data_IF_193241795739
#
_entry.id   IF_193241795739
#
_cell.length_a   1.000
_cell.length_b   1.000
_cell.length_c   1.000
_cell.angle_alpha   90.00
_cell.angle_beta   90.00
_cell.angle_gamma   90.00
#
_symmetry.space_group_name_H-M   'P 1'
#
loop_
_entity.id
_entity.type
_entity.pdbx_description
1 polymer ?
#
# COMPACT_ATOMS: atom_id res chain seq x y z
N UNK A 1 17.00 18.48 -23.54
CA UNK A 1 17.03 19.67 -22.49
C UNK A 1 16.82 19.33 -21.26
N UNK A 2 17.35 19.57 -20.22
CA UNK A 2 17.34 19.24 -19.28
C UNK A 2 16.03 20.31 -18.73
N UNK A 3 15.32 20.01 -17.96
CA UNK A 3 13.72 20.51 -17.26
C UNK A 3 14.98 21.81 -16.42
N UNK A 4 14.49 23.76 -17.17
CA UNK A 4 15.29 24.03 -16.00
C UNK A 4 14.31 24.16 -14.33
N UNK A 5 14.99 23.96 -13.59
CA UNK A 5 14.64 23.81 -12.21
C UNK A 5 14.29 25.20 -11.96
N UNK A 6 13.08 26.21 -11.72
CA UNK A 6 12.85 27.09 -11.47
C UNK A 6 12.93 27.60 -9.60
N UNK A 7 13.92 27.83 -9.26
CA UNK A 7 13.83 28.20 -7.62
C UNK A 7 12.77 27.86 -6.98
N UNK A 8 11.59 28.92 -7.55
CA UNK A 8 10.17 28.62 -7.08
C UNK A 8 9.15 27.47 -7.28
N UNK A 9 9.66 26.84 -8.27
CA UNK A 9 8.78 25.46 -7.78
C UNK A 9 9.64 24.17 -6.88
N UNK A 10 10.46 24.56 -6.49
CA UNK A 10 11.18 24.10 -5.45
C UNK A 10 10.84 24.61 -4.26
N UNK A 11 10.66 25.86 -3.88
CA UNK A 11 10.39 26.35 -2.34
C UNK A 11 8.99 26.05 -2.51
N UNK A 12 8.10 25.98 -3.56
CA UNK A 12 6.83 25.66 -3.62
C UNK A 12 6.93 23.99 -2.93
N UNK A 13 7.38 23.21 -3.81
CA UNK A 13 7.46 21.91 -2.97
C UNK A 13 7.92 21.09 -1.88
N UNK A 14 8.88 22.32 -1.48
CA UNK A 14 9.47 21.81 -0.20
C UNK A 14 8.42 22.42 0.74
N UNK A 15 7.98 23.14 0.70
CA UNK A 15 6.51 23.58 1.40
C UNK A 15 5.69 23.00 1.84
N UNK A 16 5.26 22.47 0.37
CA UNK A 16 4.01 21.17 0.57
C UNK A 16 4.54 19.86 1.15
N UNK A 17 5.86 19.45 0.61
CA UNK A 17 6.41 18.31 1.43
C UNK A 17 6.35 18.61 2.81
N UNK A 18 7.28 20.11 3.16
CA UNK A 18 7.09 20.41 4.96
C UNK A 18 5.73 20.16 5.43
N UNK A 19 4.69 21.12 4.98
CA UNK A 19 3.25 21.16 5.79
C UNK A 19 2.69 19.68 5.79
N UNK A 20 3.11 19.05 4.67
CA UNK A 20 2.42 17.24 4.60
C UNK A 20 2.95 16.66 5.65
N UNK A 21 4.61 16.52 5.93
CA UNK A 21 4.99 15.89 6.80
C UNK A 21 4.90 16.61 8.51
N UNK A 22 4.68 17.75 8.76
CA UNK A 22 4.47 17.91 10.03
C UNK A 22 2.84 18.23 10.28
N UNK A 23 1.97 18.33 9.09
CA UNK A 23 0.69 17.53 9.69
C UNK A 23 0.36 16.16 9.95
N UNK A 24 1.13 14.88 8.59
CA UNK A 24 1.40 13.81 9.65
C UNK A 24 2.15 13.74 10.61
N UNK A 25 3.07 14.30 11.02
CA UNK A 25 4.24 14.22 12.75
C UNK A 25 2.98 14.72 13.42
N UNK A 26 1.76 15.36 13.20
CA UNK A 26 0.76 15.94 14.02
C UNK A 26 -0.03 15.22 14.15
N UNK A 27 -0.18 14.69 13.49
CA UNK A 27 -1.24 13.46 13.29
C UNK A 27 -1.03 12.22 14.34
N UNK A 28 0.63 11.84 14.07
CA UNK A 28 0.87 10.96 15.10
C UNK A 28 0.95 11.19 16.44
N UNK A 29 1.77 12.51 16.35
CA UNK A 29 1.53 12.80 18.03
C UNK A 29 0.22 12.78 18.19
N UNK A 30 -0.40 13.04 18.22
CA UNK A 30 -2.20 13.23 18.41
C UNK A 30 -3.03 11.86 18.32
N UNK A 31 -2.96 10.83 17.85
CA UNK A 31 -3.33 9.57 17.77
C UNK A 31 -3.59 9.04 18.85
N UNK A 32 -4.63 9.28 19.67
CA UNK A 32 -4.80 8.62 21.26
C UNK A 32 -5.27 7.31 20.51
N UNK A 33 -4.29 6.25 21.37
CA UNK A 33 -4.87 4.96 21.46
C UNK A 33 -5.78 4.21 21.91
N UNK A 34 -6.70 4.12 21.89
CA UNK A 34 -8.01 3.71 22.90
C UNK A 34 -7.30 2.18 23.06
N UNK A 35 -7.39 1.55 24.42
CA UNK A 35 -6.38 0.45 24.38
C UNK A 35 -7.39 -0.51 24.05
N UNK A 36 -6.73 -1.33 22.99
CA UNK A 36 -6.68 -2.14 22.22
C UNK A 36 -6.57 -3.40 23.54
N UNK A 37 -7.75 -4.48 23.72
CA UNK A 37 -8.22 -5.66 24.97
C UNK A 37 -6.48 -6.50 24.34
N UNK A 38 -6.43 -6.79 25.60
CA UNK A 38 -5.12 -7.68 25.98
C UNK A 38 -5.08 -8.70 25.02
N UNK A 39 -5.73 -9.37 24.45
CA UNK A 39 -6.22 -11.00 24.23
C UNK A 39 -5.67 -11.25 22.65
N UNK A 40 -5.53 -10.32 21.51
CA UNK A 40 -5.08 -10.21 20.47
C UNK A 40 -3.52 -9.99 19.91
N UNK A 41 -3.37 -10.95 19.33
CA UNK A 41 -1.46 -11.34 19.05
C UNK A 41 -1.07 -9.90 18.41
N UNK A 42 0.06 -8.64 18.98
CA UNK A 42 -0.24 -7.62 18.58
C UNK A 42 -0.18 -7.42 17.03
N UNK A 43 -0.65 -6.83 16.50
CA UNK A 43 -0.34 -6.61 15.37
C UNK A 43 1.05 -6.13 14.88
N UNK A 44 1.63 -6.46 13.69
CA UNK A 44 2.77 -6.17 13.34
C UNK A 44 2.84 -4.41 13.14
N UNK A 45 2.33 -4.04 12.74
CA UNK A 45 1.95 -2.60 13.03
C UNK A 45 1.68 -2.16 14.19
N UNK A 46 2.26 -1.18 15.49
CA UNK A 46 1.59 -0.99 16.51
C UNK A 46 0.49 0.12 16.53
N UNK A 47 -0.85 0.14 17.44
CA UNK A 47 -1.60 0.48 17.39
C UNK A 47 -1.69 2.04 16.83
N UNK A 48 -0.79 2.83 17.58
CA UNK A 48 -0.77 4.20 16.94
C UNK A 48 -0.25 4.61 15.60
N UNK A 49 0.71 3.55 15.12
CA UNK A 49 0.83 3.67 14.07
C UNK A 49 -0.10 3.43 12.68
N UNK A 50 -1.07 2.57 12.89
CA UNK A 50 -2.08 2.20 11.88
C UNK A 50 -3.24 3.24 12.55
N UNK A 51 -3.35 3.98 13.54
CA UNK A 51 -4.50 5.08 13.56
C UNK A 51 -3.77 6.15 13.36
N UNK A 52 -2.96 6.61 12.99
CA UNK A 52 -2.54 7.17 12.36
C UNK A 52 -2.31 7.00 10.66
N UNK A 53 -1.76 6.22 10.23
CA UNK A 53 -1.84 5.45 8.70
C UNK A 53 -3.02 5.63 8.35
N UNK A 54 -4.18 5.08 9.03
CA UNK A 54 -6.03 5.31 8.68
C UNK A 54 -5.94 7.18 8.31
N UNK A 55 -5.88 7.79 9.70
CA UNK A 55 -6.20 9.47 9.65
C UNK A 55 -5.59 9.78 8.42
N UNK A 56 -4.54 9.46 7.88
CA UNK A 56 -4.02 10.27 7.14
C UNK A 56 -4.45 9.54 6.05
N UNK A 57 -4.73 8.71 5.32
CA UNK A 57 -5.52 8.08 4.34
C UNK A 57 -7.19 8.51 4.28
N UNK A 58 -7.90 8.72 5.59
CA UNK A 58 -9.45 8.97 5.42
C UNK A 58 -9.39 10.53 4.71
N UNK A 59 -8.83 11.54 4.60
CA UNK A 59 -9.25 12.45 4.27
C UNK A 59 -9.50 12.36 2.21
N UNK A 60 -8.35 11.34 1.97
CA UNK A 60 -8.19 10.44 0.48
C UNK A 60 -9.25 9.59 0.19
N UNK A 61 -9.79 8.96 1.44
CA UNK A 61 -11.26 8.12 0.91
C UNK A 61 -12.29 9.22 0.51
N UNK A 62 -12.11 10.35 1.65
CA UNK A 62 -13.67 11.01 1.36
C UNK A 62 -13.40 11.56 0.36
N UNK A 63 -12.44 12.20 -0.09
CA UNK A 63 -12.80 12.87 -1.31
C UNK A 63 -12.75 12.46 -2.85
N UNK A 64 -12.66 10.39 -2.47
CA UNK A 64 -12.42 9.53 -3.96
C UNK A 64 -13.99 9.71 -3.87
N UNK A 65 -15.00 9.29 -2.44
CA UNK A 65 -16.02 9.16 -2.36
C UNK A 65 -17.03 9.99 -2.82
N UNK A 66 -16.73 11.33 -2.48
CA UNK A 66 -17.37 12.65 -3.21
C UNK A 66 -17.19 12.55 -4.32
N UNK A 67 -16.04 11.65 -5.61
CA UNK A 67 -15.89 11.82 -6.54
C UNK A 67 -16.70 10.75 -7.44
N UNK A 68 -16.89 9.78 -6.45
CA UNK A 68 -17.30 8.94 -6.97
C UNK A 68 -17.20 7.85 -7.75
N UNK A 69 -15.52 7.71 -7.21
CA UNK A 69 -14.48 6.86 -7.94
C UNK A 69 -15.24 5.31 -7.40
N UNK A 70 -14.96 4.55 -8.01
CA UNK A 70 -15.57 3.25 -8.17
C UNK A 70 -14.38 2.64 -7.30
N UNK A 71 -14.10 1.66 -5.95
CA UNK A 71 -13.57 0.85 -5.53
C UNK A 71 -12.34 -0.14 -6.71
N UNK A 72 -13.02 -0.64 -7.56
CA UNK A 72 -12.76 -1.61 -8.59
C UNK A 72 -11.49 -0.60 -9.54
N UNK A 73 -12.01 0.60 -9.57
CA UNK A 73 -10.89 1.22 -10.36
C UNK A 73 -9.20 1.96 -9.79
N UNK A 74 -9.41 1.21 -8.80
CA UNK A 74 -8.14 1.56 -7.68
C UNK A 74 -7.88 0.13 -7.85
N UNK A 75 -8.66 -0.85 -7.55
CA UNK A 75 -8.32 -2.23 -7.99
C UNK A 75 -7.37 -2.33 -8.96
N UNK A 76 -7.75 -1.99 -9.75
CA UNK A 76 -7.17 -1.99 -11.68
C UNK A 76 -5.82 -1.25 -11.85
N UNK A 77 -5.70 -0.05 -10.70
CA UNK A 77 -4.92 0.78 -10.88
C UNK A 77 -3.60 0.61 -10.27
N UNK A 78 -3.45 -0.02 -8.22
CA UNK A 78 -2.89 -0.64 -8.40
C UNK A 78 -2.64 -2.12 -8.91
N UNK A 79 -3.29 -2.65 -9.59
CA UNK A 79 -2.52 -3.94 -10.35
C UNK A 79 -1.53 -3.83 -11.58
N UNK A 80 -2.26 -2.43 -12.04
CA UNK A 80 -1.18 -1.69 -13.40
C UNK A 80 0.14 -0.98 -12.49
N UNK A 81 -0.42 -0.32 -11.30
CA UNK A 81 1.15 -0.02 -11.31
C UNK A 81 2.38 -0.87 -10.58
N UNK A 82 1.47 -2.41 -9.95
CA UNK A 82 2.26 -3.54 -9.48
C UNK A 82 3.09 -4.06 -10.62
N UNK A 83 2.58 -4.12 -11.85
CA UNK A 83 3.24 -4.52 -12.91
C UNK A 83 4.11 -4.34 -13.70
N UNK A 84 4.01 -2.27 -13.34
CA UNK A 84 5.45 -1.16 -13.84
C UNK A 84 6.17 -1.16 -12.99
N UNK A 85 5.78 -1.82 -11.74
CA UNK A 85 7.03 -2.21 -10.42
C UNK A 85 7.87 -3.27 -11.09
N UNK A 86 6.92 -3.98 -11.30
CA UNK A 86 7.85 -5.27 -11.22
C UNK A 86 8.45 -5.91 -12.92
N UNK A 87 8.27 -5.00 -13.86
CA UNK A 87 8.96 -4.28 -14.90
C UNK A 87 10.04 -3.28 -14.83
N UNK A 88 10.18 -2.27 -13.66
CA UNK A 88 10.78 -1.45 -13.43
C UNK A 88 12.04 -2.10 -12.63
N UNK A 89 11.95 -3.09 -11.66
CA UNK A 89 12.81 -4.17 -11.05
C UNK A 89 13.29 -5.46 -11.11
N UNK A 90 12.44 -5.83 -12.81
CA UNK A 90 13.41 -6.44 -13.62
C UNK A 90 14.12 -5.68 -14.85
N UNK A 91 14.48 -4.23 -15.03
CA UNK A 91 15.42 -3.64 -15.64
C UNK A 91 16.25 -2.98 -15.05
N UNK A 92 16.19 -3.44 -13.32
CA UNK A 92 17.44 -2.94 -12.84
C UNK A 92 16.77 -1.11 -11.69
N UNK A 93 15.68 -0.73 -12.06
CA UNK A 93 15.22 0.61 -11.99
C UNK A 93 14.77 0.22 -10.18
N UNK A 94 15.38 -0.55 -9.30
CA UNK A 94 15.35 -1.03 -8.00
C UNK A 94 14.92 0.93 -7.24
N UNK A 95 15.06 1.36 -7.20
CA UNK A 95 14.53 2.90 -6.78
C UNK A 95 13.41 3.25 -6.92
N UNK A 96 12.93 3.15 -8.28
CA UNK A 96 11.86 3.52 -8.90
C UNK A 96 11.01 2.64 -8.85
N UNK A 97 11.19 1.70 -8.46
CA UNK A 97 10.30 0.54 -8.39
C UNK A 97 9.59 0.12 -6.86
N UNK A 98 10.74 0.43 -6.13
CA UNK A 98 10.56 0.59 -4.73
C UNK A 98 9.40 1.92 -4.19
N UNK A 99 9.02 2.67 -5.16
CA UNK A 99 8.81 4.09 -4.75
C UNK A 99 7.25 3.67 -5.76
N UNK A 100 7.30 2.83 -6.50
CA UNK A 100 6.05 2.16 -7.37
C UNK A 100 5.57 1.48 -6.35
N UNK A 101 6.52 0.36 -5.46
CA UNK A 101 5.58 -0.78 -4.69
C UNK A 101 4.40 -0.31 -3.75
N UNK A 102 5.80 0.88 -2.74
CA UNK A 102 4.85 1.70 -1.60
C UNK A 102 3.59 2.48 -2.18
N UNK A 103 3.43 2.97 -3.84
CA UNK A 103 2.59 3.62 -4.62
C UNK A 103 1.43 2.48 -4.29
N UNK A 104 1.24 1.25 -5.09
CA UNK A 104 0.46 0.43 -5.13
C UNK A 104 0.10 -0.37 -3.99
N UNK A 105 0.90 -0.17 -2.94
CA UNK A 105 0.14 -0.75 -1.64
C UNK A 105 -0.30 0.65 -0.84
N UNK A 106 -0.62 1.83 -0.91
CA UNK A 106 -1.17 2.86 -0.84
C UNK A 106 -2.63 2.73 -1.80
N UNK A 107 -2.43 2.50 -2.98
CA UNK A 107 -3.74 2.23 -3.58
C UNK A 107 -4.67 1.10 -3.13
N UNK A 108 -4.24 0.20 -2.66
CA UNK A 108 -4.64 -1.12 -1.57
C UNK A 108 -5.46 -1.20 -0.49
N UNK A 109 -4.81 0.44 -0.07
CA UNK A 109 -6.04 0.63 1.36
C UNK A 109 -6.61 1.48 1.09
N UNK A 110 -6.60 1.97 0.19
CA UNK A 110 -7.40 3.27 -0.51
C UNK A 110 -8.88 2.78 -1.39
N UNK A 111 -8.90 1.47 -1.83
CA UNK A 111 -9.83 0.99 -2.56
C UNK A 111 -10.87 0.26 -1.68
N UNK A 112 -10.25 -0.45 -0.51
CA UNK A 112 -11.02 -1.02 0.76
C UNK A 112 -11.25 -0.16 1.62
N UNK A 113 -11.10 1.17 1.83
CA UNK A 113 -11.32 2.11 2.42
C UNK A 113 -12.83 2.61 1.78
N UNK A 114 -12.24 3.08 0.41
CA UNK A 114 -13.52 3.69 -0.46
C UNK A 114 -14.40 2.47 -0.63
N UNK A 115 -14.33 1.37 -0.90
CA UNK A 115 -15.41 -0.19 -0.71
C UNK A 115 -16.52 -0.13 0.56
N UNK A 116 -15.43 0.29 1.62
CA UNK A 116 -16.73 0.15 3.63
C UNK A 116 -17.46 1.34 2.95
N UNK A 117 -16.75 2.96 2.38
CA UNK A 117 -17.93 3.97 2.83
C UNK A 117 -18.70 3.68 1.44
N UNK A 118 -18.53 3.15 0.94
CA UNK A 118 -19.71 3.09 -0.34
C UNK A 118 -20.55 2.26 -0.35
N UNK A 119 -20.57 1.24 0.74
CA UNK A 119 -21.05 0.01 1.04
C UNK A 119 -21.12 -1.21 -0.37
N UNK A 120 -20.25 -1.21 -0.94
CA UNK A 120 -19.52 -1.93 -2.26
C UNK A 120 -19.22 -2.97 -1.63
N UNK A 121 -19.12 -3.58 -0.10
CA UNK A 121 -17.70 -4.65 0.47
C UNK A 121 -19.16 -5.77 0.20
N UNK A 122 -19.22 -6.40 -1.02
CA UNK A 122 -19.68 -7.70 -1.49
C UNK A 122 -18.69 -8.71 -1.35
N UNK A 123 -19.28 -10.34 -1.31
CA UNK A 123 -17.96 -11.07 -1.60
C UNK A 123 -17.51 -11.29 -3.11
N UNK A 124 -18.54 -10.67 -3.65
CA UNK A 124 -17.49 -11.22 -5.27
C UNK A 124 -16.84 -9.57 -4.88
N UNK A 125 -16.46 -8.59 -4.66
CA UNK A 125 -15.24 -7.54 -4.51
C UNK A 125 -14.48 -8.02 -3.30
N UNK A 126 -14.75 -8.77 -2.56
CA UNK A 126 -13.46 -9.55 -1.88
C UNK A 126 -12.98 -10.28 -2.56
N UNK A 127 -13.60 -11.33 -3.01
CA UNK A 127 -12.77 -12.30 -4.11
C UNK A 127 -11.61 -11.47 -4.73
N UNK A 128 -12.13 -10.87 -5.92
CA UNK A 128 -11.30 -9.86 -6.67
C UNK A 128 -10.57 -9.53 -6.08
N UNK A 129 -10.84 -8.49 -4.85
CA UNK A 129 -9.51 -7.78 -4.59
C UNK A 129 -8.35 -9.10 -4.07
N UNK A 130 -8.51 -9.87 -3.73
CA UNK A 130 -7.85 -10.74 -3.16
C UNK A 130 -7.21 -11.67 -4.29
N UNK A 131 -7.86 -11.93 -5.26
CA UNK A 131 -7.07 -12.47 -6.55
C UNK A 131 -6.28 -11.66 -6.84
N UNK A 132 -6.69 -10.05 -7.36
CA UNK A 132 -5.61 -8.82 -7.56
C UNK A 132 -4.90 -8.72 -7.04
N UNK A 133 -4.84 -9.04 -5.38
CA UNK A 133 -3.73 -8.07 -4.25
C UNK A 133 -2.35 -9.72 -4.87
N UNK A 134 -2.90 -10.94 -5.27
CA UNK A 134 -1.93 -11.80 -5.49
C UNK A 134 -0.86 -11.42 -6.42
N UNK A 135 -1.81 -11.24 -7.95
CA UNK A 135 -1.17 -10.96 -9.21
C UNK A 135 -0.52 -9.73 -8.88
N UNK A 136 -0.56 -8.37 -8.17
CA UNK A 136 -0.04 -7.58 -8.10
C UNK A 136 1.51 -7.87 -7.16
N UNK A 137 1.41 -8.53 -6.02
CA UNK A 137 2.52 -9.14 -5.43
C UNK A 137 3.42 -9.88 -6.14
N UNK A 138 2.73 -10.99 -7.07
CA UNK A 138 3.74 -11.94 -7.48
C UNK A 138 4.30 -11.36 -8.81
N UNK A 139 3.44 -10.07 -9.41
CA UNK A 139 4.56 -9.59 -10.41
C UNK A 139 5.60 -8.97 -9.93
N UNK A 140 5.46 -8.11 -9.08
CA UNK A 140 6.60 -7.24 -8.17
C UNK A 140 7.63 -8.47 -7.44
N UNK A 141 7.64 -9.48 -7.16
CA UNK A 141 8.29 -10.33 -7.17
C UNK A 141 9.07 -11.06 -7.37
N UNK A 142 8.08 -11.21 -9.05
CA UNK A 142 8.65 -11.58 -10.39
C UNK A 142 9.80 -11.23 -10.90
N UNK A 143 9.61 -9.52 -10.66
CA UNK A 143 10.45 -8.71 -11.07
C UNK A 143 12.07 -8.56 -10.67
N UNK A 144 11.67 -8.46 -9.39
CA UNK A 144 12.68 -8.34 -8.22
C UNK A 144 13.68 -9.91 -8.52
N UNK A 145 12.97 -11.17 -8.17
CA UNK A 145 13.49 -12.13 -8.50
C UNK A 145 14.51 -12.39 -9.88
N UNK A 146 13.50 -12.06 -10.84
CA UNK A 146 14.46 -11.99 -11.93
C UNK A 146 15.31 -10.90 -12.40
N UNK A 147 15.49 -9.96 -11.71
CA UNK A 147 16.64 -8.96 -11.40
C UNK A 147 17.81 -10.09 -10.39
N UNK A 148 17.55 -10.75 -9.62
CA UNK A 148 18.20 -11.82 -8.61
C UNK A 148 18.81 -12.65 -8.80
N UNK A 149 18.36 -13.16 -10.32
CA UNK A 149 17.96 -14.75 -10.85
C UNK A 149 19.86 -15.46 -10.79
N UNK A 150 20.73 -13.74 -10.92
CA UNK A 150 22.32 -14.99 -10.23
C UNK A 150 22.34 -14.93 -9.32
N UNK A 151 21.80 -14.73 -8.10
CA UNK A 151 22.06 -14.06 -6.86
C UNK A 151 21.34 -14.45 -5.64
N UNK A 152 21.80 -14.96 -4.64
CA UNK A 152 21.41 -15.07 -3.47
C UNK A 152 19.93 -15.27 -2.95
N UNK A 153 20.04 -13.36 -3.10
CA UNK A 153 19.15 -12.83 -2.85
C UNK A 153 17.83 -13.26 -3.92
N UNK A 154 17.98 -14.54 -4.68
CA UNK A 154 16.52 -14.56 -5.43
C UNK A 154 15.88 -15.77 -4.06
N UNK A 155 16.70 -16.35 -3.50
CA UNK A 155 16.59 -17.20 -2.89
C UNK A 155 15.43 -16.35 -1.42
N UNK A 156 15.94 -15.19 -0.91
CA UNK A 156 15.59 -14.29 -0.18
C UNK A 156 14.05 -14.20 -0.80
N UNK A 157 14.28 -13.90 -1.87
CA UNK A 157 12.80 -12.95 -2.77
C UNK A 157 11.62 -14.20 -2.37
N UNK A 158 12.17 -15.44 -2.83
CA UNK A 158 11.26 -16.76 -2.91
C UNK A 158 10.76 -16.92 -1.47
N UNK A 159 11.96 -16.87 -0.95
CA UNK A 159 11.71 -16.91 0.87
C UNK A 159 10.48 -16.05 1.55
N UNK A 160 10.51 -14.81 1.20
CA UNK A 160 9.83 -13.28 1.27
C UNK A 160 8.29 -14.06 1.50
N UNK A 161 8.40 -13.91 -0.67
CA UNK A 161 7.18 -14.14 -0.85
C UNK A 161 6.43 -15.43 -0.36
N UNK A 162 7.17 -16.45 -0.71
CA UNK A 162 6.28 -17.92 0.05
C UNK A 162 6.01 -17.46 1.78
N UNK A 163 6.64 -16.90 2.60
CA UNK A 163 6.59 -16.37 3.95
C UNK A 163 5.41 -15.56 4.00
N UNK A 164 4.94 -14.74 3.19
CA UNK A 164 3.65 -13.47 2.90
C UNK A 164 2.71 -13.98 2.83
N UNK A 165 2.76 -15.08 1.87
CA UNK A 165 1.40 -16.26 1.12
C UNK A 165 1.02 -16.56 2.84
N UNK A 166 1.96 -17.08 3.31
CA UNK A 166 2.10 -18.29 4.60
C UNK A 166 1.05 -17.62 5.74
N UNK A 167 1.53 -16.18 5.92
CA UNK A 167 0.95 -15.58 7.15
C UNK A 167 -0.46 -14.92 6.57
N UNK A 168 -1.04 -14.60 5.40
CA UNK A 168 -1.80 -14.34 4.80
C UNK A 168 -2.92 -15.25 4.99
N UNK A 169 -2.57 -16.56 4.51
CA UNK A 169 -3.57 -18.03 4.66
C UNK A 169 -3.59 -18.07 6.48
N UNK A 170 -2.54 -18.18 7.01
CA UNK A 170 -3.20 -18.09 8.38
C UNK A 170 -3.96 -17.52 9.09
N UNK A 171 -3.82 -16.24 8.79
CA UNK A 171 -4.38 -15.63 9.60
C UNK A 171 -6.58 -15.49 9.08
N UNK A 172 -6.01 -16.27 7.52
CA UNK A 172 -7.63 -15.77 7.26
C UNK A 172 -8.50 -17.46 8.01
N UNK A 173 -7.16 -18.43 8.34
CA UNK A 173 -7.75 -19.56 8.76
C UNK A 173 -8.08 -19.48 10.46
N UNK A 174 -7.39 -18.55 10.63
CA UNK A 174 -7.86 -17.91 12.11
C UNK A 174 -9.04 -17.34 12.98
N UNK A 175 -10.06 -17.31 11.49
CA UNK A 175 -11.34 -16.50 11.30
C UNK A 175 -11.05 -15.40 11.39
N UNK A 176 -9.82 -14.32 11.21
CA UNK A 176 -10.00 -13.14 11.28
C UNK A 176 -11.29 -12.31 9.45
N UNK A 177 -11.97 -12.44 10.40
CA UNK A 177 -12.87 -11.32 9.44
C UNK A 177 -12.50 -10.10 9.06
N UNK A 178 -12.33 -9.89 7.74
CA UNK A 178 -12.33 -8.25 7.44
C UNK A 178 -13.01 -7.46 8.19
N UNK A 179 -13.11 -6.44 8.94
CA UNK A 179 -14.17 -5.37 9.73
C UNK A 179 -14.23 -4.19 8.69
#
# INVERSE_FOLDING_TARGET
MPPACRPGTAAVAAGVIGVAVVLALRGYARTVVASAAADAAPPLLGPRVRGWYRGVLAPFEDQLVVWGVRADLLTYAQLGVSLVAGAAFWAGWIFVAGWLTILAGTLDILDGGVARRNGAAGRRGALVDSVVDRYSEFATFLGLGAFFRGSWVLLAALSAWTALVRARLAFRALGGTPA
#
